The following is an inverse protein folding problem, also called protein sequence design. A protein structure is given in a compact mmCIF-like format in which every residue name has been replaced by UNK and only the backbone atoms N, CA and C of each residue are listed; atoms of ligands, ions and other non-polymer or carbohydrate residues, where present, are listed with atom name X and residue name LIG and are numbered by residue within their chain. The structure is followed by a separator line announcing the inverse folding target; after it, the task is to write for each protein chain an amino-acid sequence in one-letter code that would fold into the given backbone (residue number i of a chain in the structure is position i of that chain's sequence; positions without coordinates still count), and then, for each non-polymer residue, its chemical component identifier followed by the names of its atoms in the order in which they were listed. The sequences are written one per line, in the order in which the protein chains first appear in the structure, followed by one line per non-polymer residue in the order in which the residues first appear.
data_IF_861282972603
#
_entry.id   IF_861282972603
#
_cell.length_a   1.000
_cell.length_b   1.000
_cell.length_c   1.000
_cell.angle_alpha   90.00
_cell.angle_beta   90.00
_cell.angle_gamma   90.00
#
_symmetry.space_group_name_H-M   'P 1'
#
loop_
_entity.id
_entity.type
_entity.pdbx_description
1 polymer ?
#
# COMPACT_ATOMS: atom_id res chain seq x y z
N UNK A 1 -30.63 -52.13 65.14
CA UNK A 1 -28.85 -51.78 65.53
C UNK A 1 -28.39 -50.61 65.54
N UNK A 2 -28.82 -50.00 66.90
CA UNK A 2 -27.96 -49.72 68.03
C UNK A 2 -26.81 -48.73 67.40
N UNK A 3 -26.50 -47.43 67.76
CA UNK A 3 -26.59 -46.64 69.09
C UNK A 3 -26.26 -45.31 68.26
N UNK A 4 -26.89 -44.95 68.89
CA UNK A 4 -26.20 -43.54 69.96
C UNK A 4 -24.65 -42.65 70.04
N UNK A 5 -24.26 -41.64 69.78
CA UNK A 5 -24.35 -40.64 70.61
C UNK A 5 -23.60 -39.48 69.37
N UNK A 6 -24.35 -38.21 70.00
CA UNK A 6 -23.22 -37.05 70.13
C UNK A 6 -22.49 -36.95 71.20
N UNK A 7 -21.25 -35.86 71.15
CA UNK A 7 -21.18 -34.31 70.89
C UNK A 7 -19.62 -34.04 70.74
N UNK A 8 -19.39 -32.70 70.28
CA UNK A 8 -18.57 -31.97 71.21
C UNK A 8 -17.81 -31.16 70.93
N UNK A 9 -18.02 -29.67 71.43
CA UNK A 9 -16.95 -28.46 70.93
C UNK A 9 -16.00 -28.68 71.92
N UNK A 10 -14.54 -28.27 71.71
CA UNK A 10 -13.41 -27.61 72.10
C UNK A 10 -12.22 -26.75 71.06
N UNK A 11 -12.56 -24.97 70.91
CA UNK A 11 -11.70 -24.33 71.59
C UNK A 11 -10.22 -24.11 72.10
N UNK A 12 -9.81 -23.39 71.42
CA UNK A 12 -8.08 -23.38 71.37
C UNK A 12 -7.25 -23.51 70.81
N UNK A 13 -6.48 -22.61 69.86
CA UNK A 13 -5.47 -21.49 70.27
C UNK A 13 -4.64 -20.77 69.21
N UNK A 14 -4.77 -19.90 69.02
CA UNK A 14 -4.19 -19.49 67.55
C UNK A 14 -2.60 -19.36 67.02
N UNK A 15 -2.37 -19.58 65.62
CA UNK A 15 -1.33 -19.55 64.78
C UNK A 15 -1.09 -18.61 63.42
N UNK A 16 -0.51 -17.87 63.20
CA UNK A 16 -0.82 -16.58 62.67
C UNK A 16 -0.17 -17.80 61.27
N UNK A 17 -0.56 -17.97 59.88
CA UNK A 17 0.29 -17.33 58.82
C UNK A 17 -0.98 -16.50 57.71
N UNK A 18 -0.45 -15.41 57.07
CA UNK A 18 -0.69 -15.07 56.36
C UNK A 18 -1.24 -15.73 55.07
N UNK A 19 -2.05 -15.32 54.25
CA UNK A 19 -2.76 -15.97 52.82
C UNK A 19 -3.32 -14.49 52.28
N UNK A 20 -2.68 -13.89 51.60
CA UNK A 20 -2.81 -13.30 50.92
C UNK A 20 -4.00 -13.82 49.85
N UNK A 21 -5.07 -13.99 50.22
CA UNK A 21 -6.19 -13.79 49.50
C UNK A 21 -6.06 -13.73 47.78
N UNK A 22 -4.98 -14.10 47.03
CA UNK A 22 -5.51 -13.98 45.30
C UNK A 22 -6.79 -13.99 44.99
N UNK A 23 -7.89 -13.26 44.88
CA UNK A 23 -9.11 -13.27 43.90
C UNK A 23 -8.61 -13.57 42.70
N UNK A 24 -8.53 -14.80 42.12
CA UNK A 24 -8.49 -15.40 40.67
C UNK A 24 -9.82 -15.12 39.73
N UNK A 25 -9.63 -14.06 39.32
CA UNK A 25 -10.30 -13.56 38.27
C UNK A 25 -10.37 -14.74 37.31
N UNK A 26 -11.18 -15.16 36.99
CA UNK A 26 -11.63 -16.61 36.49
C UNK A 26 -11.91 -15.66 35.13
N UNK A 27 -11.00 -15.39 34.18
CA UNK A 27 -10.70 -14.83 32.48
C UNK A 27 -11.31 -16.06 31.83
N UNK A 28 -12.62 -15.74 31.45
CA UNK A 28 -13.06 -16.65 30.58
C UNK A 28 -12.53 -16.31 29.13
N UNK A 29 -12.06 -17.17 28.40
CA UNK A 29 -11.84 -17.30 26.76
C UNK A 29 -10.41 -16.08 26.15
N UNK A 30 -9.28 -16.47 25.34
CA UNK A 30 -9.15 -16.03 24.52
C UNK A 30 -7.47 -15.21 24.37
N UNK A 31 -7.05 -15.21 25.90
CA UNK A 31 -5.91 -14.24 25.87
C UNK A 31 -5.05 -13.89 24.43
N UNK A 32 -4.57 -13.30 24.02
CA UNK A 32 -3.84 -12.54 22.89
C UNK A 32 -2.46 -12.68 23.52
N UNK A 33 -1.37 -13.96 22.48
CA UNK A 33 -0.20 -14.22 23.39
C UNK A 33 0.70 -14.33 22.11
N UNK A 34 2.11 -14.42 22.54
CA UNK A 34 3.38 -14.62 21.53
C UNK A 34 3.34 -16.04 21.06
N UNK A 35 3.06 -17.03 21.99
CA UNK A 35 2.94 -18.44 21.29
C UNK A 35 1.88 -18.82 20.60
N UNK A 36 0.61 -17.96 20.94
CA UNK A 36 -0.89 -18.26 19.80
C UNK A 36 -0.20 -17.42 18.63
N UNK A 37 0.67 -16.53 18.33
CA UNK A 37 1.25 -15.71 17.15
C UNK A 37 1.97 -16.53 16.59
N UNK A 38 2.78 -17.12 16.88
CA UNK A 38 3.97 -18.29 16.10
C UNK A 38 3.21 -19.23 15.95
N UNK A 39 1.80 -19.57 16.53
CA UNK A 39 1.45 -21.01 15.80
C UNK A 39 0.34 -20.78 14.93
N UNK A 40 0.23 -19.46 14.20
CA UNK A 40 0.04 -19.17 13.03
C UNK A 40 0.39 -19.30 11.86
N UNK A 41 2.65 -19.81 12.17
CA UNK A 41 3.34 -20.25 10.78
C UNK A 41 3.64 -19.38 10.23
N UNK A 42 3.38 -19.78 8.65
CA UNK A 42 3.79 -18.99 7.72
C UNK A 42 2.76 -17.91 7.35
N UNK A 43 1.68 -17.09 8.26
CA UNK A 43 0.58 -16.55 7.76
C UNK A 43 1.06 -15.28 8.75
N UNK A 44 2.28 -15.12 9.74
CA UNK A 44 2.65 -14.10 10.19
C UNK A 44 4.31 -14.15 9.96
N UNK A 45 4.66 -12.95 10.14
CA UNK A 45 6.21 -13.10 10.16
C UNK A 45 6.74 -11.87 10.82
N UNK A 46 7.81 -12.06 11.41
CA UNK A 46 8.58 -11.27 11.84
C UNK A 46 9.51 -10.33 10.73
N UNK A 47 9.07 -9.28 10.86
CA UNK A 47 9.08 -8.19 9.86
C UNK A 47 10.24 -6.64 10.23
N UNK A 48 10.57 -6.84 11.34
CA UNK A 48 11.70 -5.99 11.95
C UNK A 48 11.45 -6.49 13.36
N UNK A 49 13.25 -6.10 13.82
CA UNK A 49 14.16 -6.33 15.11
C UNK A 49 14.57 -5.38 15.80
N UNK A 50 14.49 -4.97 16.96
CA UNK A 50 15.72 -4.30 17.40
C UNK A 50 16.90 -5.29 18.32
N UNK A 51 17.74 -5.33 18.13
CA UNK A 51 18.82 -6.04 18.65
C UNK A 51 19.25 -5.50 19.89
N UNK A 52 19.00 -4.60 20.60
CA UNK A 52 19.15 -3.66 21.34
C UNK A 52 18.37 -3.81 22.50
N UNK A 53 17.27 -3.94 22.03
CA UNK A 53 16.27 -3.95 23.09
C UNK A 53 15.47 -5.29 23.27
N UNK A 54 15.68 -5.93 22.27
CA UNK A 54 14.55 -7.24 22.10
C UNK A 54 13.74 -7.63 21.58
N UNK A 55 13.10 -6.31 20.89
CA UNK A 55 11.98 -5.87 20.61
C UNK A 55 11.46 -6.68 19.20
N UNK A 56 10.56 -7.36 18.84
CA UNK A 56 10.24 -8.16 17.89
C UNK A 56 8.98 -7.52 17.16
N UNK A 57 8.82 -6.76 15.77
CA UNK A 57 7.72 -6.40 15.01
C UNK A 57 7.25 -7.34 14.10
N UNK A 58 6.00 -8.13 14.69
CA UNK A 58 4.94 -8.99 14.32
C UNK A 58 4.30 -8.83 13.28
N UNK A 59 3.89 -8.63 12.00
CA UNK A 59 2.71 -8.62 10.96
C UNK A 59 2.43 -10.03 9.81
N UNK A 60 1.14 -9.94 9.82
CA UNK A 60 0.63 -11.09 8.91
C UNK A 60 0.78 -10.85 6.94
N UNK A 61 1.30 -11.90 6.38
CA UNK A 61 1.63 -11.91 4.97
C UNK A 61 0.14 -11.63 4.00
N UNK A 62 -0.50 -11.98 4.68
CA UNK A 62 -1.95 -11.96 4.15
C UNK A 62 -2.99 -11.87 5.11
N UNK A 63 -4.05 -10.97 5.21
CA UNK A 63 -5.26 -11.27 5.68
C UNK A 63 -6.43 -10.42 4.77
N UNK A 64 -7.56 -11.31 5.06
CA UNK A 64 -9.41 -11.07 4.55
C UNK A 64 -10.27 -11.02 5.54
N UNK A 65 -11.08 -10.75 5.41
CA UNK A 65 -12.05 -10.68 6.35
C UNK A 65 -12.73 -11.92 6.81
N UNK A 66 -12.68 -13.03 6.16
CA UNK A 66 -13.06 -13.85 7.06
C UNK A 66 -11.79 -14.79 7.54
N UNK A 67 -10.51 -14.29 7.59
CA UNK A 67 -9.50 -14.96 8.37
C UNK A 67 -10.12 -14.48 9.81
N UNK A 68 -9.14 -15.61 10.90
CA UNK A 68 -9.83 -16.04 12.49
C UNK A 68 -9.01 -14.39 13.34
N UNK A 69 -9.97 -14.00 14.58
CA UNK A 69 -9.77 -13.30 14.54
C UNK A 69 -8.09 -12.56 15.33
N UNK A 70 -7.89 -14.01 15.67
CA UNK A 70 -6.17 -14.10 15.55
C UNK A 70 -5.52 -13.27 14.66
N UNK A 71 -5.35 -13.88 13.54
CA UNK A 71 -4.66 -12.97 12.72
C UNK A 71 -5.16 -11.90 12.29
N UNK A 72 -6.26 -11.57 12.31
CA UNK A 72 -6.49 -10.39 12.02
C UNK A 72 -6.65 -8.80 13.44
N UNK A 73 -5.81 -9.45 14.32
CA UNK A 73 -4.74 -8.70 15.22
C UNK A 73 -3.25 -8.49 15.30
N UNK A 74 -2.80 -9.45 14.31
CA UNK A 74 -1.63 -9.39 14.01
C UNK A 74 -0.77 -8.40 12.81
N UNK A 75 -1.40 -7.28 13.01
CA UNK A 75 -1.04 -5.87 12.05
C UNK A 75 0.06 -5.42 12.44
N UNK A 76 1.56 -5.28 12.89
CA UNK A 76 2.58 -4.84 13.40
C UNK A 76 2.58 -4.95 15.11
N UNK A 77 1.78 -5.95 15.24
CA UNK A 77 2.01 -6.13 16.91
C UNK A 77 3.86 -6.18 17.25
N UNK A 78 4.17 -5.54 18.18
CA UNK A 78 5.56 -5.50 19.01
C UNK A 78 5.35 -6.46 20.00
N UNK A 79 6.48 -7.53 20.29
CA UNK A 79 7.05 -8.32 21.45
C UNK A 79 8.20 -7.70 21.98
N UNK A 80 7.88 -8.19 23.65
CA UNK A 80 9.26 -7.83 24.19
C UNK A 80 9.21 -9.32 24.77
N UNK A 81 10.48 -10.48 24.58
CA UNK A 81 9.86 -11.80 24.83
C UNK A 81 8.58 -12.35 24.72
N UNK A 82 7.82 -12.64 25.65
CA UNK A 82 6.45 -12.67 26.18
C UNK A 82 5.56 -11.90 26.08
N UNK A 83 5.89 -10.28 26.51
CA UNK A 83 5.04 -9.70 27.08
C UNK A 83 4.96 -8.49 25.28
N UNK A 84 3.68 -7.98 25.23
CA UNK A 84 2.96 -7.48 24.64
C UNK A 84 3.23 -5.91 25.01
N UNK A 85 4.35 -5.28 23.77
CA UNK A 85 4.54 -3.86 23.96
C UNK A 85 3.67 -2.76 23.38
N UNK A 86 3.67 -3.04 21.82
CA UNK A 86 2.67 -2.54 21.15
C UNK A 86 1.24 -3.47 20.74
N UNK A 87 0.47 -2.70 20.95
CA UNK A 87 -0.88 -3.15 20.15
C UNK A 87 -1.23 -1.90 18.67
N UNK A 88 -1.83 -2.89 17.74
CA UNK A 88 -2.09 -1.64 16.54
C UNK A 88 -3.54 -2.44 16.38
N UNK A 89 -3.93 -1.10 15.89
CA UNK A 89 -5.38 -1.16 14.73
C UNK A 89 -5.27 -2.85 13.82
N UNK A 90 -6.22 -3.59 14.56
CA UNK A 90 -6.84 -4.91 13.75
C UNK A 90 -6.96 -4.87 12.37
N UNK A 91 -6.77 -6.01 11.65
CA UNK A 91 -7.02 -5.85 9.66
C UNK A 91 -8.37 -4.94 10.08
N UNK A 92 -8.91 -4.16 9.10
CA UNK A 92 -9.70 -3.43 8.72
C UNK A 92 -10.30 -4.08 7.78
N UNK A 93 -11.74 -4.02 7.96
CA UNK A 93 -12.40 -4.74 6.79
C UNK A 93 -13.12 -3.34 6.33
N UNK A 94 -13.18 -3.95 5.06
CA UNK A 94 -13.37 -2.67 4.02
C UNK A 94 -14.29 -3.22 3.07
N UNK A 95 -15.62 -2.22 2.85
CA UNK A 95 -17.27 -2.36 2.27
C UNK A 95 -16.83 -1.10 1.03
N UNK A 96 -17.28 -1.41 0.05
CA UNK A 96 -18.06 -0.38 -1.01
C UNK A 96 -19.38 0.03 -0.49
N UNK A 97 -19.90 1.52 -0.54
CA UNK A 97 -20.71 2.07 -0.09
C UNK A 97 -21.91 1.48 -0.72
N UNK A 98 -21.94 0.43 -1.94
CA UNK A 98 -23.10 -0.60 -2.42
C UNK A 98 -23.05 -1.98 -1.76
N UNK A 99 -22.11 -2.49 -1.39
CA UNK A 99 -22.02 -3.42 -0.06
C UNK A 99 -23.19 -3.57 0.65
N UNK A 100 -24.45 -2.99 0.65
CA UNK A 100 -26.04 -3.58 1.43
C UNK A 100 -25.98 -4.52 2.46
N UNK A 101 -26.09 -5.47 1.25
CA UNK A 101 -26.24 -6.96 2.28
C UNK A 101 -25.34 -6.99 3.48
N UNK A 102 -23.76 -6.81 2.93
CA UNK A 102 -22.41 -6.74 3.94
C UNK A 102 -22.77 -5.10 4.80
N UNK A 103 -23.22 -4.81 4.81
CA UNK A 103 -23.09 -3.39 5.73
C UNK A 103 -24.10 -3.45 6.40
N UNK A 104 -25.31 -4.28 6.02
CA UNK A 104 -26.57 -3.95 6.85
C UNK A 104 -26.55 -5.23 7.93
N UNK A 105 -25.50 -6.65 7.80
CA UNK A 105 -25.63 -7.67 8.34
C UNK A 105 -24.31 -7.46 9.36
N UNK A 106 -23.30 -6.57 9.33
CA UNK A 106 -21.80 -6.26 9.55
C UNK A 106 -22.00 -5.04 10.63
N UNK A 107 -22.97 -4.10 10.48
CA UNK A 107 -23.04 -3.05 11.25
C UNK A 107 -24.07 -2.36 11.63
N UNK A 108 -25.21 -2.62 10.96
CA UNK A 108 -26.74 -1.71 11.40
C UNK A 108 -26.72 -2.48 12.79
N UNK A 109 -26.69 -3.56 12.96
CA UNK A 109 -26.93 -4.08 14.23
C UNK A 109 -26.10 -3.89 15.92
N UNK A 110 -24.83 -3.03 15.29
CA UNK A 110 -23.57 -2.14 16.31
C UNK A 110 -23.91 -1.13 16.14
N UNK A 111 -24.88 -0.45 15.11
CA UNK A 111 -24.47 0.67 14.98
C UNK A 111 -24.38 2.42 15.88
N UNK A 112 -25.60 1.76 17.16
CA UNK A 112 -25.49 2.64 18.20
C UNK A 112 -24.50 2.57 18.93
N UNK A 113 -23.74 1.49 18.96
CA UNK A 113 -22.34 1.34 19.61
C UNK A 113 -20.82 1.84 18.83
N UNK A 114 -21.26 2.69 17.73
CA UNK A 114 -20.04 2.74 16.77
C UNK A 114 -20.05 4.24 16.49
N UNK A 115 -18.51 4.66 16.24
CA UNK A 115 -18.54 6.15 16.29
C UNK A 115 -17.71 6.38 15.08
N UNK A 116 -18.25 7.25 13.98
CA UNK A 116 -17.64 7.45 12.39
C UNK A 116 -16.94 8.61 12.56
N UNK A 117 -15.75 8.64 11.74
CA UNK A 117 -15.13 8.84 11.37
C UNK A 117 -14.66 9.42 9.73
N UNK A 118 -14.27 10.72 9.25
CA UNK A 118 -13.52 10.50 8.04
C UNK A 118 -12.36 9.86 8.17
N UNK A 119 -12.41 8.97 6.83
CA UNK A 119 -11.35 7.90 6.05
C UNK A 119 -10.24 8.96 5.18
N UNK A 120 -9.27 9.28 5.73
CA UNK A 120 -8.49 9.94 5.02
C UNK A 120 -7.42 8.95 4.23
N UNK A 121 -7.07 9.32 3.25
CA UNK A 121 -5.67 8.53 2.57
C UNK A 121 -4.55 9.06 3.38
N UNK A 122 -3.74 7.83 3.51
CA UNK A 122 -2.43 8.25 4.36
C UNK A 122 -2.10 6.90 4.54
N UNK A 123 -0.71 7.05 5.70
CA UNK A 123 0.10 6.23 6.18
C UNK A 123 0.14 5.85 7.55
N UNK A 124 -0.15 4.94 8.31
CA UNK A 124 0.01 4.97 9.81
C UNK A 124 0.87 4.72 10.32
N UNK A 125 1.42 5.86 11.23
CA UNK A 125 2.46 6.16 12.36
C UNK A 125 2.10 5.45 13.66
N UNK A 126 3.30 4.79 14.49
CA UNK A 126 2.60 4.72 15.91
C UNK A 126 4.20 4.92 16.36
N UNK A 127 3.55 5.36 17.76
CA UNK A 127 4.41 6.04 18.83
C UNK A 127 4.45 5.24 20.00
N UNK A 128 5.69 4.60 20.49
CA UNK A 128 5.24 4.25 21.96
C UNK A 128 7.10 4.05 22.73
N UNK A 129 7.11 4.52 23.88
CA UNK A 129 7.87 4.22 24.32
C UNK A 129 8.07 2.39 25.01
N UNK A 130 9.66 2.70 25.06
CA UNK A 130 10.30 1.45 25.90
C UNK A 130 11.31 1.34 26.36
N UNK A 131 11.43 0.99 27.53
CA UNK A 131 12.62 1.82 28.38
C UNK A 131 13.10 2.98 28.44
N UNK A 132 12.18 3.57 28.06
CA UNK A 132 13.20 5.57 28.25
C UNK A 132 13.10 5.68 26.69
N UNK A 133 13.23 4.57 25.54
CA UNK A 133 13.45 5.08 24.27
C UNK A 133 12.21 5.17 23.25
N UNK A 134 11.97 6.11 22.50
CA UNK A 134 10.64 6.27 22.31
C UNK A 134 10.98 5.61 20.55
N UNK A 135 9.79 4.81 20.12
CA UNK A 135 9.70 4.12 18.86
C UNK A 135 8.52 5.03 18.20
N UNK A 136 9.68 5.25 16.63
CA UNK A 136 8.21 5.63 15.79
C UNK A 136 8.37 4.92 14.74
N UNK A 137 7.08 4.14 14.13
CA UNK A 137 7.00 3.10 13.67
C UNK A 137 6.13 2.67 12.77
N UNK A 138 6.39 2.15 11.76
CA UNK A 138 5.03 1.17 10.48
C UNK A 138 5.22 0.07 10.89
N UNK A 139 3.45 -0.69 10.11
CA UNK A 139 3.20 -1.89 10.58
C UNK A 139 3.79 -2.95 9.90
N UNK A 140 4.86 -2.58 9.49
CA UNK A 140 6.12 -3.52 9.41
C UNK A 140 7.60 -3.57 9.73
N UNK A 141 7.60 -2.26 10.02
CA UNK A 141 9.11 -1.67 10.74
C UNK A 141 9.14 -0.86 12.03
N UNK A 142 10.24 -1.01 13.08
CA UNK A 142 10.27 -0.44 14.64
C UNK A 142 10.95 1.40 13.89
N UNK A 143 11.12 1.44 13.08
CA UNK A 143 12.14 2.36 12.43
C UNK A 143 11.01 2.98 11.25
N UNK A 144 10.10 4.23 11.31
CA UNK A 144 9.36 4.75 10.26
C UNK A 144 11.03 5.52 9.26
N UNK A 145 11.83 6.32 9.76
CA UNK A 145 12.47 6.98 9.10
C UNK A 145 13.86 5.84 7.97
N UNK A 146 12.86 4.51 7.85
CA UNK A 146 13.64 3.44 6.74
C UNK A 146 12.68 3.03 6.51
N UNK A 147 11.01 3.49 6.58
CA UNK A 147 9.84 3.32 5.55
C UNK A 147 9.50 3.94 4.49
N UNK A 148 9.34 3.48 3.15
CA UNK A 148 9.50 4.41 2.41
C UNK A 148 8.44 3.73 1.66
N UNK A 149 7.56 3.95 0.67
CA UNK A 149 6.66 3.64 -0.55
C UNK A 149 6.63 5.17 -1.68
N UNK A 150 7.39 4.14 -3.43
CA UNK A 150 7.40 5.58 -4.37
C UNK A 150 7.96 6.61 -3.96
N UNK A 151 8.15 7.58 -3.03
CA UNK A 151 8.57 8.80 -2.66
C UNK A 151 9.92 8.18 -2.22
N UNK A 152 11.25 9.49 -2.06
CA UNK A 152 12.36 9.36 -1.35
C UNK A 152 12.72 9.93 0.04
N UNK A 153 11.57 10.81 0.31
CA UNK A 153 11.23 10.60 1.72
C UNK A 153 10.55 9.11 2.84
N UNK A 154 10.86 8.95 3.64
CA UNK A 154 10.23 8.34 4.27
C UNK A 154 8.97 8.53 4.93
N UNK A 155 8.16 8.04 5.67
CA UNK A 155 6.62 8.13 6.50
C UNK A 155 7.14 8.80 7.82
N UNK A 156 8.55 8.39 8.23
CA UNK A 156 9.02 8.93 9.52
C UNK A 156 9.50 10.72 8.99
N UNK A 157 10.10 11.05 7.67
CA UNK A 157 10.36 12.28 7.32
C UNK A 157 8.95 12.88 7.28
N UNK A 158 7.99 12.60 6.46
CA UNK A 158 6.67 13.06 6.01
C UNK A 158 6.29 13.32 7.47
N UNK A 159 5.80 12.38 8.50
CA UNK A 159 5.54 12.93 9.55
C UNK A 159 6.52 13.95 10.85
N UNK A 160 7.44 14.10 10.63
CA UNK A 160 8.23 15.15 11.49
C UNK A 160 7.76 16.04 10.57
N UNK A 161 8.01 16.33 8.92
CA UNK A 161 7.41 17.94 8.51
C UNK A 161 6.15 18.33 8.71
N UNK A 162 5.03 16.99 9.18
CA UNK A 162 3.76 17.10 9.38
C UNK A 162 3.63 17.87 10.85
N UNK A 163 4.35 17.57 12.06
CA UNK A 163 4.75 18.25 12.94
C UNK A 163 5.31 19.86 12.74
N UNK A 164 5.98 19.88 11.69
CA UNK A 164 6.56 21.26 11.68
C UNK A 164 5.93 22.17 11.22
N UNK A 165 4.90 21.68 10.44
CA UNK A 165 3.56 22.44 9.49
C UNK A 165 2.85 22.47 10.82
N UNK A 166 2.24 21.19 11.63
CA UNK A 166 1.71 21.50 12.81
C UNK A 166 1.82 23.07 13.87
N UNK A 167 3.75 22.95 13.83
CA UNK A 167 4.49 24.21 15.19
C UNK A 167 4.23 25.37 14.44
N UNK A 168 3.83 25.38 12.94
CA UNK A 168 4.18 26.67 12.40
C UNK A 168 1.89 27.41 12.17
N UNK A 169 0.94 26.11 12.55
CA UNK A 169 -0.52 26.93 11.93
C UNK A 169 -1.33 26.94 12.93
N UNK A 170 -0.77 25.39 14.09
CA UNK A 170 -1.86 25.50 15.28
C UNK A 170 -1.05 26.00 16.22
N UNK A 171 -1.52 26.68 16.79
CA UNK A 171 -1.06 27.93 18.25
C UNK A 171 -0.77 26.92 19.50
N UNK A 172 -1.98 25.86 19.40
CA UNK A 172 -2.39 25.08 20.93
C UNK A 172 -1.01 24.12 20.71
N UNK A 173 -0.91 23.83 19.77
CA UNK A 173 -0.16 22.90 19.38
C UNK A 173 1.50 23.16 19.52
N UNK A 174 2.11 24.65 19.05
CA UNK A 174 3.14 24.92 18.83
C UNK A 174 3.58 25.67 20.80
N UNK A 175 2.07 26.41 21.57
CA UNK A 175 2.25 26.65 23.01
C UNK A 175 2.71 25.33 23.64
N UNK A 176 1.99 24.36 23.51
CA UNK A 176 2.55 23.10 24.29
C UNK A 176 3.75 22.34 24.17
N UNK A 177 4.60 22.96 22.85
CA UNK A 177 5.90 22.12 23.05
C UNK A 177 6.88 22.87 24.18
N UNK A 178 7.72 22.46 25.01
CA UNK A 178 8.67 22.58 25.86
C UNK A 178 9.82 23.91 24.41
N UNK A 179 9.99 24.48 24.94
CA UNK A 179 11.44 25.34 24.39
C UNK A 179 13.16 24.96 23.87
N UNK A 180 12.75 23.54 25.06
CA UNK A 180 14.48 23.30 24.95
C UNK A 180 13.87 21.67 23.72
N UNK A 181 15.17 21.32 23.23
CA UNK A 181 14.94 19.82 22.56
C UNK A 181 15.75 20.01 21.06
N UNK A 182 16.19 19.30 20.98
CA UNK A 182 16.95 18.79 19.66
C UNK A 182 16.55 19.08 18.27
N UNK A 183 15.18 18.21 18.40
CA UNK A 183 14.16 18.66 17.16
C UNK A 183 12.49 18.50 17.50
N UNK A 184 12.00 19.16 16.41
CA UNK A 184 10.74 19.28 16.79
C UNK A 184 9.99 17.73 17.63
N UNK A 185 10.36 16.71 16.76
CA UNK A 185 10.12 15.04 16.96
C UNK A 185 10.27 14.82 18.91
N UNK A 186 11.68 15.18 19.40
CA UNK A 186 12.20 14.95 20.73
C UNK A 186 11.41 15.62 21.06
N UNK A 187 10.89 17.43 20.58
CA UNK A 187 10.23 18.25 21.98
C UNK A 187 8.59 17.82 22.14
N UNK A 188 8.11 17.12 20.41
CA UNK A 188 6.64 16.48 20.93
C UNK A 188 6.95 15.51 22.02
N UNK A 189 7.80 14.49 21.68
CA UNK A 189 8.06 13.13 22.31
C UNK A 189 8.20 13.44 23.87
N UNK A 190 8.58 14.39 24.76
CA UNK A 190 8.54 14.88 25.62
C UNK A 190 7.29 15.55 26.06
N UNK A 191 6.41 16.06 25.41
CA UNK A 191 4.70 15.93 25.78
C UNK A 191 3.87 14.89 25.91
N UNK A 192 4.72 13.83 25.38
CA UNK A 192 3.68 12.74 25.51
C UNK A 192 3.82 11.96 26.90
N UNK A 193 2.82 10.77 27.07
CA UNK A 193 2.70 10.22 28.30
C UNK A 193 3.56 8.55 28.15
N UNK A 194 4.37 8.23 28.45
CA UNK A 194 5.67 6.82 28.44
C UNK A 194 4.48 5.73 28.21
N UNK A 195 3.71 5.76 29.41
CA UNK A 195 2.45 4.32 29.49
C UNK A 195 1.60 4.41 28.58
N UNK A 196 1.33 5.47 27.14
CA UNK A 196 0.62 5.21 26.35
C UNK A 196 1.06 5.24 24.96
N UNK A 197 0.15 4.55 24.14
CA UNK A 197 0.23 4.68 22.42
C UNK A 197 -0.09 5.35 21.71
N UNK A 198 0.17 5.80 20.93
CA UNK A 198 0.06 6.91 19.77
C UNK A 198 0.15 6.85 18.44
N UNK A 199 -1.84 6.84 17.64
CA UNK A 199 -1.73 6.21 16.75
C UNK A 199 -1.94 7.72 15.63
N UNK A 200 -0.88 7.76 14.67
CA UNK A 200 -0.77 9.00 13.90
C UNK A 200 -1.65 8.42 12.51
N UNK A 201 -2.11 8.97 11.64
CA UNK A 201 -2.21 9.16 10.38
C UNK A 201 -1.40 10.48 9.23
N UNK A 202 -0.70 10.31 8.81
CA UNK A 202 0.21 11.02 8.07
C UNK A 202 -0.61 10.94 6.15
N UNK A 203 -0.58 11.99 5.40
CA UNK A 203 -1.24 11.74 4.44
C UNK A 203 -0.57 12.22 3.50
N UNK A 204 -0.78 11.00 2.29
CA UNK A 204 -0.24 10.94 1.64
C UNK A 204 0.85 12.33 0.71
N UNK A 205 1.53 12.12 0.60
CA UNK A 205 2.30 13.46 -0.71
C UNK A 205 2.31 13.09 -2.08
N UNK A 206 2.79 14.04 -3.38
CA UNK A 206 2.34 13.65 -4.36
C UNK A 206 3.24 12.72 -5.34
N UNK A 207 3.74 12.41 -4.66
CA UNK A 207 4.72 11.12 -4.81
C UNK A 207 4.39 9.73 -4.16
N UNK A 208 3.47 9.54 -3.07
CA UNK A 208 2.91 8.34 -2.67
C UNK A 208 1.32 8.08 -2.63
N UNK A 209 0.64 9.63 -3.04
CA UNK A 209 -0.62 9.32 -3.16
C UNK A 209 -1.16 8.43 -4.50
N UNK A 210 -2.33 7.95 -4.28
CA UNK A 210 -3.25 6.40 -4.52
C UNK A 210 -4.07 7.44 -5.60
N UNK A 211 -5.60 7.78 -4.71
CA UNK A 211 -6.48 8.18 -5.56
C UNK A 211 -6.26 9.78 -4.72
N UNK A 212 -6.96 9.88 -3.53
CA UNK A 212 -6.73 11.37 -2.87
C UNK A 212 -5.64 12.21 -3.51
N UNK A 213 -6.08 13.63 -3.52
CA UNK A 213 -4.92 14.44 -3.88
C UNK A 213 -3.88 14.88 -2.46
N UNK A 214 -2.64 15.30 -2.36
CA UNK A 214 -1.63 15.40 -2.05
C UNK A 214 -2.24 16.84 -1.20
N UNK A 215 -2.40 17.14 -0.05
CA UNK A 215 -2.33 18.23 0.61
C UNK A 215 -1.33 19.49 0.05
N UNK A 216 -1.52 20.22 -0.30
CA UNK A 216 -0.56 21.53 -0.23
C UNK A 216 0.50 21.99 0.73
N UNK A 217 0.39 21.44 1.90
CA UNK A 217 1.25 21.11 3.13
C UNK A 217 0.92 19.83 3.92
N UNK A 218 2.34 19.18 4.12
CA UNK A 218 2.01 18.14 5.03
C UNK A 218 1.31 18.30 6.06
N UNK A 219 0.79 16.87 6.41
CA UNK A 219 -0.74 17.12 7.59
C UNK A 219 -0.86 15.52 8.28
N UNK A 220 -1.04 15.48 9.13
CA UNK A 220 -1.32 14.37 9.90
C UNK A 220 -2.61 14.47 10.75
N UNK A 221 -3.24 13.86 11.85
CA UNK A 221 -4.33 12.97 12.23
C UNK A 221 -3.16 12.31 13.14
N UNK A 222 -4.21 12.94 14.35
CA UNK A 222 -4.30 11.68 15.74
C UNK A 222 -5.34 11.21 15.87
N UNK A 223 -5.09 9.70 15.30
CA UNK A 223 -6.35 9.06 15.25
C UNK A 223 -6.36 7.75 16.16
N UNK A 224 -6.00 8.18 17.27
CA UNK A 224 -5.90 7.29 18.60
C UNK A 224 -4.97 6.64 19.50
N UNK A 225 -5.16 6.67 20.94
CA UNK A 225 -3.83 6.72 21.54
C UNK A 225 -4.47 5.28 22.19
N UNK A 226 -4.06 3.81 22.43
CA UNK A 226 -4.08 2.98 23.82
C UNK A 226 -3.66 3.50 24.95
N UNK A 227 -5.17 3.27 25.88
CA UNK A 227 -4.84 3.93 27.13
C UNK A 227 -4.92 2.42 28.14
N UNK A 228 -3.45 1.87 28.67
CA UNK A 228 -3.79 0.72 29.76
C UNK A 228 -4.66 -0.59 28.14
N UNK A 229 -4.10 -0.36 27.30
CA UNK A 229 -3.96 -1.53 26.28
C UNK A 229 -6.21 -1.02 25.37
N UNK A 230 -6.52 -0.40 25.96
CA UNK A 230 -7.85 0.10 25.17
C UNK A 230 -7.35 1.06 24.82
N UNK A 231 -7.93 1.29 23.30
CA UNK A 231 -8.06 2.49 22.44
C UNK A 231 -9.22 3.29 22.56
N UNK A 232 -8.68 4.84 23.11
CA UNK A 232 -9.77 5.68 23.24
C UNK A 232 -9.12 6.30 21.92
N UNK A 233 -10.47 7.62 21.97
CA UNK A 233 -9.96 8.86 20.31
C UNK A 233 -10.56 10.07 21.16
N UNK A 234 -10.18 9.80 22.82
CA UNK A 234 -10.74 11.26 23.35
C UNK A 234 -9.07 11.97 23.60
N UNK A 235 -7.93 11.28 23.55
CA UNK A 235 -6.73 11.92 24.02
C UNK A 235 -6.68 12.96 23.15
N UNK A 236 -5.90 14.48 24.13
CA UNK A 236 -5.75 15.81 23.74
C UNK A 236 -4.43 15.80 23.87
N UNK A 237 -3.19 15.52 22.36
CA UNK A 237 -1.84 15.66 22.48
C UNK A 237 -1.64 17.08 21.44
N UNK A 238 -2.23 18.32 21.70
CA UNK A 238 -3.00 19.03 20.50
C UNK A 238 -2.64 18.86 19.13
N UNK A 239 -3.17 17.84 19.05
CA UNK A 239 -3.06 17.54 17.10
C UNK A 239 -4.73 17.01 17.43
N UNK A 240 -4.96 17.33 16.08
CA UNK A 240 -6.52 16.98 15.43
C UNK A 240 -6.77 15.63 15.09
N UNK A 241 -8.01 14.98 15.49
CA UNK A 241 -8.56 13.92 15.08
C UNK A 241 -9.04 14.64 13.73
N UNK A 242 -9.47 13.00 12.99
CA UNK A 242 -10.27 13.32 11.71
C UNK A 242 -11.39 13.80 12.28
N UNK A 243 -12.32 14.68 11.07
CA UNK A 243 -13.58 14.95 11.64
C UNK A 243 -14.82 13.79 12.25
N UNK A 244 -15.31 14.09 13.68
CA UNK A 244 -16.50 12.85 13.73
C UNK A 244 -17.64 13.14 13.46
N UNK A 245 -18.20 12.45 12.97
CA UNK A 245 -19.92 12.44 12.67
C UNK A 245 -20.73 11.99 13.44
N UNK A 246 -21.96 12.38 13.88
CA UNK A 246 -23.53 11.99 14.53
C UNK A 246 -24.54 11.67 13.26
N UNK A 247 -24.48 10.49 12.89
CA UNK A 247 -25.71 9.89 11.97
C UNK A 247 -26.25 9.51 13.12
N UNK A 248 -27.59 9.58 12.29
CA UNK A 248 -28.88 9.13 13.12
C UNK A 248 -29.32 7.45 12.81
N UNK A 249 -28.59 7.13 11.62
CA UNK A 249 -28.55 6.01 10.88
C UNK A 249 -27.82 5.74 9.65
N UNK A 250 -27.56 4.38 9.09
CA UNK A 250 -26.78 4.00 8.13
C UNK A 250 -26.93 4.72 6.94
N UNK A 251 -28.39 5.52 6.86
CA UNK A 251 -28.87 5.88 5.41
C UNK A 251 -28.37 7.25 5.54
N UNK A 252 -28.25 8.24 6.81
CA UNK A 252 -27.69 9.31 6.34
C UNK A 252 -26.07 9.07 6.42
N UNK A 253 -25.12 7.72 7.33
CA UNK A 253 -23.96 7.72 6.69
C UNK A 253 -23.29 7.07 5.22
N UNK A 254 -24.44 6.81 4.48
CA UNK A 254 -24.49 6.35 3.13
C UNK A 254 -24.54 7.82 2.48
N UNK A 255 -25.51 8.81 2.70
CA UNK A 255 -25.85 9.79 1.67
C UNK A 255 -24.81 10.96 1.65
N UNK A 256 -24.07 10.71 3.04
CA UNK A 256 -23.10 11.04 3.57
C UNK A 256 -21.67 10.65 2.69
N UNK A 257 -21.34 9.83 2.36
CA UNK A 257 -20.40 8.93 1.20
C UNK A 257 -20.85 9.65 0.04
N UNK A 258 -21.99 8.83 -0.59
CA UNK A 258 -22.57 9.73 -1.70
C UNK A 258 -22.03 11.24 -2.82
N UNK A 259 -21.80 11.93 -1.26
CA UNK A 259 -21.62 13.30 -1.96
C UNK A 259 -20.37 13.85 -0.91
N UNK A 260 -19.34 12.82 -0.98
CA UNK A 260 -17.93 13.46 -0.47
C UNK A 260 -16.99 13.44 -2.13
N UNK A 261 -16.27 14.27 -2.34
CA UNK A 261 -15.04 14.38 -2.89
C UNK A 261 -13.87 12.98 -2.81
N UNK A 262 -13.78 12.72 -4.23
CA UNK A 262 -13.21 11.14 -3.51
C UNK A 262 -11.63 11.58 -4.18
N UNK A 263 -11.48 12.54 -4.26
CA UNK A 263 -10.09 13.53 -4.28
C UNK A 263 -9.62 13.93 -3.23
N UNK A 264 -10.89 14.10 -2.06
CA UNK A 264 -10.28 14.65 -0.42
C UNK A 264 -10.20 13.69 0.26
N UNK A 265 -11.46 12.51 0.49
CA UNK A 265 -11.34 11.58 1.62
C UNK A 265 -12.19 10.39 0.73
N UNK A 266 -11.31 9.03 1.49
CA UNK A 266 -11.81 7.79 0.54
C UNK A 266 -13.14 7.44 0.83
N UNK A 267 -14.07 8.06 1.94
CA UNK A 267 -15.23 7.55 2.74
C UNK A 267 -15.12 7.38 4.06
N UNK A 268 -15.78 6.20 4.89
CA UNK A 268 -15.93 6.54 6.39
C UNK A 268 -15.39 5.10 6.92
N UNK A 269 -14.58 5.83 8.12
CA UNK A 269 -14.06 4.58 8.86
C UNK A 269 -14.92 4.75 10.13
N UNK A 270 -15.07 3.57 10.46
CA UNK A 270 -16.30 2.94 11.82
C UNK A 270 -15.68 2.52 12.64
N UNK A 271 -15.28 3.02 14.11
CA UNK A 271 -14.74 2.33 15.30
C UNK A 271 -15.86 1.34 15.94
N UNK A 272 -15.98 0.39 16.14
CA UNK A 272 -16.99 -0.37 16.59
C UNK A 272 -16.43 -0.90 18.04
N UNK A 273 -17.42 -1.72 18.69
CA UNK A 273 -16.94 -2.42 19.97
C UNK A 273 -16.05 -3.46 19.61
N UNK A 274 -15.22 -3.58 20.56
CA UNK A 274 -13.61 -4.71 21.06
C UNK A 274 -12.51 -4.42 19.63
N UNK A 275 -12.57 -2.70 19.32
CA UNK A 275 -11.81 -2.39 18.70
C UNK A 275 -11.90 -2.77 17.38
N UNK A 276 -13.25 -3.09 17.51
CA UNK A 276 -12.98 -3.93 15.91
C UNK A 276 -13.49 -2.29 15.19
N UNK A 277 -12.78 -2.13 13.45
CA UNK A 277 -13.25 -1.14 12.46
C UNK A 277 -13.55 -1.85 11.21
N UNK A 278 -14.59 -0.86 10.37
CA UNK A 278 -14.40 -1.32 9.32
C UNK A 278 -14.28 -0.05 8.41
N UNK A 279 -14.26 0.10 7.29
CA UNK A 279 -14.53 1.16 6.24
C UNK A 279 -15.48 0.91 5.17
N UNK A 280 -16.10 1.97 4.88
CA UNK A 280 -17.10 2.42 3.86
C UNK A 280 -16.37 2.85 2.78
N UNK A 281 -16.15 2.84 1.38
CA UNK A 281 -15.08 3.36 0.65
C UNK A 281 -16.18 3.88 -0.46
N UNK A 282 -16.19 5.03 -0.82
CA UNK A 282 -16.50 5.80 -2.16
C UNK A 282 -16.83 4.54 -3.01
N UNK A 283 -17.37 3.66 -4.02
CA UNK A 283 -17.04 2.96 -5.10
C UNK A 283 -16.35 3.65 -6.34
N UNK A 284 -16.34 4.97 -6.69
CA UNK A 284 -14.92 5.64 -7.51
C UNK A 284 -14.19 5.28 -7.13
N UNK A 285 -13.96 5.59 -6.35
CA UNK A 285 -12.46 5.25 -5.11
C UNK A 285 -12.05 4.47 -4.85
N UNK A 286 -12.38 3.16 -4.84
CA UNK A 286 -12.34 1.79 -4.73
C UNK A 286 -11.96 1.15 -6.11
N UNK A 287 -12.35 1.72 -7.17
CA UNK A 287 -12.50 1.66 -8.69
C UNK A 287 -11.01 2.30 -8.87
N UNK A 288 -10.86 3.46 -8.65
CA UNK A 288 -9.50 4.11 -8.75
C UNK A 288 -8.55 3.78 -8.12
N UNK A 289 -8.70 3.34 -7.24
CA UNK A 289 -7.95 2.53 -6.36
C UNK A 289 -7.05 1.15 -6.71
N UNK A 290 -8.11 0.59 -7.25
CA UNK A 290 -7.90 -0.90 -8.14
C UNK A 290 -6.79 -0.62 -8.61
N UNK A 291 -7.50 0.16 -9.96
CA UNK A 291 -6.85 0.72 -10.61
C UNK A 291 -5.46 1.23 -11.02
N UNK A 292 -5.16 1.93 -9.81
CA UNK A 292 -3.75 2.22 -9.30
C UNK A 292 -2.92 1.46 -8.82
N UNK A 293 -3.83 0.15 -7.69
CA UNK A 293 -2.71 -0.55 -7.20
C UNK A 293 -2.03 -0.37 -6.28
N UNK A 294 -1.62 -1.19 -5.49
CA UNK A 294 -0.84 -1.24 -4.55
C UNK A 294 1.06 -0.95 -5.35
N UNK A 295 1.35 -0.13 -6.00
CA UNK A 295 2.38 -0.64 -7.27
C UNK A 295 3.14 1.29 -6.97
N UNK A 296 4.57 1.00 -5.78
CA UNK A 296 5.08 2.11 -5.72
C UNK A 296 5.46 2.75 -7.14
N UNK A 297 6.12 2.39 -8.27
CA UNK A 297 6.16 2.66 -9.29
C UNK A 297 5.01 2.98 -10.60
N UNK A 298 4.82 3.95 -10.55
CA UNK A 298 3.42 4.51 -11.81
C UNK A 298 3.61 3.98 -12.86
N UNK A 299 5.08 4.19 -13.46
CA UNK A 299 5.84 3.66 -14.36
C UNK A 299 5.20 1.82 -14.99
N UNK A 300 5.65 1.50 -13.52
CA UNK A 300 5.72 -0.18 -13.60
C UNK A 300 4.28 -0.53 -13.38
N UNK A 301 3.34 0.11 -12.54
CA UNK A 301 1.93 0.18 -13.00
C UNK A 301 1.25 0.18 -14.25
N UNK A 302 1.63 0.79 -15.13
CA UNK A 302 1.04 0.81 -16.12
C UNK A 302 1.64 0.05 -17.23
N UNK A 303 2.61 -0.84 -17.22
CA UNK A 303 3.40 -2.02 -17.84
C UNK A 303 2.05 -3.13 -17.12
N UNK A 304 1.98 -2.92 -16.03
CA UNK A 304 0.62 -4.16 -15.40
C UNK A 304 -0.69 -4.26 -15.97
N UNK A 305 -0.97 -2.59 -16.35
CA UNK A 305 -2.33 -3.02 -16.86
C UNK A 305 -2.32 -2.49 -18.25
N UNK A 306 -1.63 -2.06 -19.06
CA UNK A 306 -1.93 -1.51 -19.98
C UNK A 306 -2.05 -2.22 -21.16
N UNK A 307 -2.91 -3.41 -20.87
CA UNK A 307 -3.54 -4.26 -22.16
C UNK A 307 -4.88 -4.26 -21.47
N UNK A 308 -5.34 -3.24 -20.47
CA UNK A 308 -7.00 -2.91 -20.34
C UNK A 308 -6.86 -1.50 -20.16
N UNK A 309 -7.26 -1.10 -21.37
CA UNK A 309 -8.06 0.26 -21.88
C UNK A 309 -8.65 0.92 -20.76
N UNK A 310 -9.40 0.62 -20.01
CA UNK A 310 -10.03 1.10 -19.12
C UNK A 310 -9.27 1.72 -17.60
N UNK A 311 -8.04 0.71 -17.12
CA UNK A 311 -7.53 0.66 -16.39
C UNK A 311 -6.24 1.95 -16.79
N UNK A 312 -5.93 1.99 -17.40
CA UNK A 312 -5.17 2.83 -18.08
C UNK A 312 -5.68 4.40 -18.35
N UNK A 313 -6.89 4.35 -19.01
CA UNK A 313 -7.75 5.43 -18.79
C UNK A 313 -8.14 6.05 -17.69
N UNK A 314 -8.12 5.15 -16.22
CA UNK A 314 -7.89 5.52 -14.62
C UNK A 314 -6.69 6.03 -14.54
N UNK A 315 -5.66 5.63 -15.01
CA UNK A 315 -4.51 5.94 -14.35
C UNK A 315 -4.37 6.89 -15.21
N UNK A 316 -4.40 7.47 -16.41
CA UNK A 316 -4.73 8.32 -16.90
C UNK A 316 -5.57 9.80 -16.28
N UNK A 317 -6.50 9.49 -15.83
CA UNK A 317 -7.13 10.39 -15.05
C UNK A 317 -6.49 10.73 -13.30
N UNK A 318 -6.15 10.29 -13.25
CA UNK A 318 -5.10 9.73 -11.61
C UNK A 318 -3.76 10.46 -12.10
N UNK A 319 -2.95 10.58 -12.99
CA UNK A 319 -1.95 11.07 -13.66
C UNK A 319 -1.56 11.83 -14.77
N UNK A 320 -2.55 12.76 -15.06
CA UNK A 320 -2.23 13.06 -16.32
C UNK A 320 -0.87 13.53 -16.75
N UNK A 321 0.17 14.16 -16.09
CA UNK A 321 1.04 14.39 -16.37
C UNK A 321 2.44 13.03 -16.64
N UNK A 322 1.85 11.71 -17.00
CA UNK A 322 2.30 10.59 -17.13
C UNK A 322 2.12 9.96 -18.62
N UNK A 323 1.19 10.83 -19.29
CA UNK A 323 0.96 10.45 -20.75
C UNK A 323 2.00 10.66 -21.39
N UNK A 324 2.80 11.70 -21.47
CA UNK A 324 3.84 11.19 -22.53
C UNK A 324 4.94 10.37 -21.99
N UNK A 325 4.85 9.54 -21.07
CA UNK A 325 5.60 8.51 -20.15
C UNK A 325 5.26 7.57 -20.89
N UNK A 326 4.23 7.01 -20.76
CA UNK A 326 3.21 5.87 -21.34
C UNK A 326 3.40 6.13 -23.15
N UNK A 327 3.29 7.00 -23.16
CA UNK A 327 3.39 6.90 -24.93
C UNK A 327 4.91 6.55 -25.54
N UNK A 328 6.05 7.09 -24.88
CA UNK A 328 7.18 6.76 -24.71
C UNK A 328 7.61 5.44 -24.44
N UNK A 329 6.84 4.38 -23.59
CA UNK A 329 6.65 3.36 -23.16
C UNK A 329 6.21 2.27 -24.38
N UNK A 330 5.30 2.97 -24.78
CA UNK A 330 4.60 2.29 -26.60
C UNK A 330 5.77 1.90 -27.72
N UNK A 331 6.45 3.63 -27.31
CA UNK A 331 7.05 3.63 -28.83
C UNK A 331 8.63 2.71 -28.68
N UNK A 332 8.58 2.37 -27.13
CA UNK A 332 9.75 1.69 -27.12
C UNK A 332 9.88 0.51 -27.43
N UNK A 333 8.50 0.17 -27.07
CA UNK A 333 7.94 -1.61 -27.17
C UNK A 333 7.91 -2.01 -28.70
N UNK A 334 7.17 -1.09 -29.04
CA UNK A 334 7.24 -1.09 -30.78
C UNK A 334 8.46 -1.53 -31.49
N UNK A 335 9.44 -0.54 -30.71
CA UNK A 335 10.83 -0.46 -31.50
C UNK A 335 11.68 -1.22 -30.91
N UNK A 336 11.41 -2.46 -29.88
CA UNK A 336 11.93 -3.66 -29.57
C UNK A 336 11.86 -4.97 -29.99
N UNK A 337 9.93 -4.23 -30.64
CA UNK A 337 9.00 -5.59 -31.38
C UNK A 337 9.85 -5.34 -33.11
N UNK A 338 10.07 -4.10 -33.46
CA UNK A 338 10.88 -4.04 -34.48
C UNK A 338 12.31 -4.60 -34.58
N UNK A 339 12.96 -4.77 -33.80
CA UNK A 339 14.19 -5.70 -33.48
C UNK A 339 14.34 -6.84 -33.09
N UNK A 340 13.08 -7.45 -32.87
CA UNK A 340 12.87 -9.13 -32.71
C UNK A 340 12.84 -9.17 -33.88
N UNK A 341 11.67 -8.38 -34.65
CA UNK A 341 11.44 -9.08 -36.13
C UNK A 341 12.64 -8.94 -37.01
N UNK A 342 13.28 -8.14 -36.94
CA UNK A 342 14.86 -7.89 -38.04
C UNK A 342 15.87 -8.92 -37.57
N UNK A 343 15.66 -9.10 -36.11
CA UNK A 343 16.64 -10.54 -35.64
C UNK A 343 15.99 -12.27 -35.82
N UNK A 344 14.87 -11.88 -36.14
CA UNK A 344 14.20 -12.97 -36.54
C UNK A 344 14.23 -13.79 -38.08
N UNK A 345 14.09 -12.69 -39.04
CA UNK A 345 14.18 -12.57 -40.28
C UNK A 345 15.61 -13.15 -40.75
N UNK A 346 16.68 -12.54 -39.85
CA UNK A 346 18.17 -12.77 -39.99
C UNK A 346 18.42 -13.73 -39.95
N UNK A 347 17.84 -14.70 -38.68
CA UNK A 347 18.39 -16.02 -38.28
C UNK A 347 17.62 -16.99 -39.23
N UNK A 348 16.31 -16.57 -39.04
CA UNK A 348 15.35 -18.31 -39.49
C UNK A 348 14.78 -17.96 -40.91
N UNK A 349 14.80 -16.75 -41.67
CA UNK A 349 14.84 -16.66 -43.07
C UNK A 349 16.03 -16.74 -43.87
N UNK A 350 17.08 -15.87 -43.03
CA UNK A 350 18.46 -16.09 -43.77
C UNK A 350 19.78 -16.84 -43.54
N UNK A 351 18.82 -17.71 -42.14
CA UNK A 351 20.38 -18.48 -41.89
C UNK A 351 21.31 -17.74 -41.59
N UNK A 352 20.98 -16.39 -40.62
CA UNK A 352 22.52 -15.77 -40.23
C UNK A 352 22.52 -15.85 -38.80
N UNK A 353 23.66 -15.89 -38.03
CA UNK A 353 23.59 -15.51 -36.92
C UNK A 353 23.47 -14.43 -36.14
N UNK A 354 22.19 -14.21 -35.25
CA UNK A 354 22.33 -13.02 -34.57
C UNK A 354 21.56 -13.35 -33.38
N UNK A 355 22.00 -12.40 -32.68
CA UNK A 355 21.75 -12.87 -30.70
C UNK A 355 20.91 -12.21 -30.20
N UNK A 356 20.11 -12.27 -29.34
CA UNK A 356 19.17 -11.74 -28.58
C UNK A 356 19.45 -11.27 -27.10
N UNK A 357 18.76 -10.48 -26.30
CA UNK A 357 19.09 -10.99 -24.94
C UNK A 357 18.16 -11.91 -24.56
N UNK A 358 18.39 -12.46 -23.08
CA UNK A 358 16.96 -13.45 -22.44
C UNK A 358 15.69 -13.57 -23.18
N UNK A 359 15.21 -12.32 -22.21
CA UNK A 359 13.43 -11.55 -22.75
C UNK A 359 13.20 -11.59 -24.22
N UNK A 360 13.46 -11.02 -25.06
CA UNK A 360 13.88 -10.89 -26.05
C UNK A 360 13.92 -12.62 -27.09
N UNK A 361 14.97 -13.23 -26.96
CA UNK A 361 14.62 -14.33 -27.68
C UNK A 361 13.65 -14.94 -27.11
N UNK A 362 13.11 -15.16 -25.98
CA UNK A 362 12.22 -15.94 -25.60
C UNK A 362 10.75 -15.32 -26.47
N UNK A 363 10.55 -14.11 -26.93
CA UNK A 363 9.34 -13.52 -27.40
C UNK A 363 9.67 -14.02 -29.29
N UNK A 364 10.80 -13.97 -29.81
CA UNK A 364 11.54 -14.78 -31.23
C UNK A 364 11.32 -15.96 -31.26
N UNK A 365 11.53 -17.29 -30.06
CA UNK A 365 11.56 -18.25 -29.88
C UNK A 365 10.16 -18.79 -30.00
N UNK A 366 8.83 -18.07 -29.19
CA UNK A 366 7.57 -18.12 -29.03
C UNK A 366 7.23 -18.12 -30.65
N UNK A 367 7.58 -16.97 -31.22
CA UNK A 367 7.12 -16.44 -32.50
C UNK A 367 7.53 -17.61 -33.49
N UNK A 368 8.66 -18.33 -33.36
CA UNK A 368 9.10 -19.73 -34.28
C UNK A 368 8.49 -21.18 -33.86
N UNK A 369 7.95 -21.21 -32.68
CA UNK A 369 7.16 -21.97 -32.61
C UNK A 369 5.24 -22.16 -32.85
N UNK A 370 5.04 -20.49 -33.01
CA UNK A 370 4.18 -20.86 -33.55
C UNK A 370 3.93 -20.62 -35.83
N UNK A 371 5.31 -20.47 -35.96
CA UNK A 371 6.03 -20.61 -37.49
C UNK A 371 5.51 -21.90 -37.62
N UNK A 372 6.35 -23.04 -36.80
CA UNK A 372 6.38 -24.53 -36.97
C UNK A 372 5.23 -25.24 -36.77
N UNK A 373 4.20 -24.48 -36.24
CA UNK A 373 2.95 -25.54 -36.02
C UNK A 373 2.07 -25.33 -37.57
N UNK A 374 2.54 -24.61 -38.72
CA UNK A 374 2.06 -24.76 -39.62
C UNK A 374 3.05 -23.51 -40.43
N UNK A 375 3.75 -23.74 -40.84
CA UNK A 375 4.91 -23.40 -41.90
C UNK A 375 4.79 -22.71 -43.20
N UNK A 376 3.14 -23.17 -43.50
CA UNK A 376 2.74 -23.10 -45.08
C UNK A 376 1.77 -21.65 -44.71
N UNK A 377 1.04 -21.68 -43.73
CA UNK A 377 0.43 -20.12 -43.24
C UNK A 377 0.85 -19.53 -41.86
N UNK A 378 1.09 -20.02 -41.05
CA UNK A 378 2.14 -19.14 -40.22
C UNK A 378 3.27 -18.38 -40.33
N UNK A 379 2.98 -17.38 -41.22
CA UNK A 379 4.18 -16.29 -41.57
C UNK A 379 4.55 -15.06 -40.40
N UNK A 380 5.30 -15.22 -39.87
CA UNK A 380 5.70 -14.17 -38.75
C UNK A 380 6.34 -12.81 -39.03
N UNK A 381 5.43 -12.02 -39.16
CA UNK A 381 5.27 -10.77 -39.30
C UNK A 381 5.49 -10.10 -38.06
N UNK A 382 5.53 -8.51 -38.64
CA UNK A 382 5.63 -7.69 -37.35
C UNK A 382 4.50 -7.89 -36.42
N UNK A 383 3.84 -7.57 -36.81
CA UNK A 383 2.36 -7.99 -35.97
C UNK A 383 2.21 -8.93 -34.90
N UNK A 384 2.61 -10.25 -35.41
CA UNK A 384 2.73 -11.30 -34.92
C UNK A 384 3.70 -11.46 -33.92
N UNK A 385 4.94 -10.42 -34.11
CA UNK A 385 5.79 -10.07 -32.61
C UNK A 385 5.14 -9.20 -31.80
N UNK A 386 4.59 -8.02 -32.27
CA UNK A 386 3.79 -7.26 -31.03
C UNK A 386 2.72 -8.22 -30.25
N UNK A 387 2.25 -9.41 -31.09
CA UNK A 387 0.95 -9.92 -30.49
C UNK A 387 2.04 -10.91 -29.22
N UNK A 388 2.65 -11.46 -29.54
CA UNK A 388 3.59 -12.23 -28.56
C UNK A 388 4.40 -11.38 -27.54
N UNK A 389 4.63 -10.38 -27.71
CA UNK A 389 5.17 -9.32 -26.79
C UNK A 389 3.89 -8.72 -26.03
N UNK A 390 3.15 -8.37 -25.96
CA UNK A 390 2.32 -8.21 -25.47
C UNK A 390 1.76 -8.71 -24.59
N UNK A 391 1.91 -10.78 -24.53
CA UNK A 391 1.22 -11.32 -23.96
C UNK A 391 2.64 -11.45 -22.56
N UNK A 392 3.84 -11.19 -22.43
CA UNK A 392 5.24 -10.82 -21.77
C UNK A 392 4.57 -10.41 -20.20
N UNK A 393 5.32 -11.03 -19.42
CA UNK A 393 4.95 -10.07 -17.93
C UNK A 393 5.27 -8.77 -17.67
N UNK A 394 4.98 -8.55 -16.83
CA UNK A 394 5.43 -6.47 -16.69
C UNK A 394 6.96 -6.55 -16.63
N UNK A 395 7.37 -7.52 -15.78
CA UNK A 395 8.41 -7.88 -15.23
C UNK A 395 9.80 -8.04 -16.01
N UNK A 396 9.37 -8.64 -17.41
CA UNK A 396 10.35 -9.02 -18.72
C UNK A 396 10.17 -7.73 -19.63
N UNK A 397 8.57 -6.90 -20.00
CA UNK A 397 8.87 -5.87 -20.68
C UNK A 397 9.91 -4.70 -19.64
N UNK A 398 10.19 -4.58 -18.49
CA UNK A 398 10.49 -3.54 -18.07
C UNK A 398 11.76 -3.72 -18.30
N UNK A 399 11.82 -5.23 -17.70
CA UNK A 399 13.81 -5.31 -18.21
C UNK A 399 13.93 -5.30 -19.70
N UNK A 400 13.44 -5.14 -20.64
CA UNK A 400 13.48 -4.84 -22.26
C UNK A 400 14.10 -3.86 -22.21
N UNK A 401 12.60 -2.84 -21.45
CA UNK A 401 12.72 -1.41 -22.32
C UNK A 401 14.24 -0.67 -21.56
N UNK A 402 14.65 -1.04 -19.90
CA UNK A 402 15.70 -1.01 -19.46
C UNK A 402 16.97 -1.07 -20.38
N UNK A 403 16.88 -2.36 -20.99
CA UNK A 403 17.98 -2.29 -21.79
C UNK A 403 17.84 -1.72 -22.81
N UNK A 404 17.11 -1.52 -23.40
CA UNK A 404 16.47 -0.92 -24.63
C UNK A 404 17.14 0.69 -24.05
N UNK A 405 17.12 1.55 -23.73
CA UNK A 405 17.60 2.46 -22.90
C UNK A 405 18.87 3.18 -22.59
N UNK A 406 19.37 1.61 -22.33
CA UNK A 406 21.09 1.64 -21.64
C UNK A 406 21.48 1.82 -23.13
N UNK A 407 21.12 0.76 -24.32
CA UNK A 407 21.92 1.01 -25.34
C UNK A 407 22.10 2.11 -26.22
N UNK A 408 20.23 2.68 -26.34
CA UNK A 408 20.02 4.08 -26.66
C UNK A 408 21.07 5.22 -26.23
N UNK A 409 21.24 5.00 -24.93
CA UNK A 409 22.27 5.91 -24.47
C UNK A 409 23.67 5.80 -24.74
N UNK A 410 23.98 4.62 -24.46
CA UNK A 410 25.31 4.31 -25.06
C UNK A 410 25.82 4.79 -26.65
N UNK A 411 24.65 4.48 -27.28
CA UNK A 411 24.84 4.72 -28.96
C UNK A 411 24.94 6.51 -29.05
N UNK A 412 24.09 6.89 -28.16
CA UNK A 412 23.82 8.42 -28.16
C UNK A 412 25.50 9.37 -27.73
N UNK A 413 25.88 8.44 -26.76
CA UNK A 413 27.18 9.27 -26.23
C UNK A 413 28.58 8.53 -27.16
N UNK A 414 28.44 7.76 -28.13
CA UNK A 414 29.30 7.17 -28.78
C UNK A 414 29.29 8.67 -29.77
N UNK A 415 27.86 9.03 -29.99
CA UNK A 415 28.03 9.68 -31.43
C UNK A 415 28.41 11.50 -31.06
N UNK A 416 27.84 11.31 -29.78
CA UNK A 416 28.64 12.71 -28.99
C UNK A 416 29.84 12.61 -29.20
N UNK A 417 30.65 11.84 -28.59
CA UNK A 417 32.30 11.86 -28.96
C UNK A 417 32.43 11.83 -30.57
N UNK A 418 32.00 10.77 -31.06
CA UNK A 418 32.56 11.28 -32.72
C UNK A 418 32.62 12.55 -33.08
N UNK A 419 31.15 13.67 -32.52
CA UNK A 419 30.55 14.45 -33.43
C UNK A 419 31.84 15.73 -32.43
N UNK A 420 31.87 15.40 -31.50
CA UNK A 420 32.91 16.56 -30.58
C UNK A 420 34.08 16.07 -31.04
N UNK A 421 34.95 15.19 -31.42
CA UNK A 421 36.42 14.73 -31.97
C UNK A 421 36.35 15.22 -33.42
N UNK A 422 35.14 15.43 -34.02
CA UNK A 422 34.95 16.19 -35.69
C UNK A 422 34.77 17.26 -35.66
N UNK A 423 34.37 18.00 -34.67
CA UNK A 423 34.37 19.47 -34.36
C UNK A 423 35.91 20.10 -34.17
N UNK A 424 36.06 19.25 -33.31
CA UNK A 424 37.61 19.56 -33.19
C UNK A 424 38.56 19.71 -34.02
N UNK A 425 38.10 19.06 -35.23
CA UNK A 425 39.14 19.12 -36.67
C UNK A 425 38.28 19.54 -37.22
N UNK A 426 37.39 20.18 -37.12
CA UNK A 426 36.45 21.38 -38.44
C UNK A 426 35.75 22.68 -37.94
N UNK A 427 36.55 23.49 -38.42
CA UNK A 427 36.33 24.91 -38.22
C UNK A 427 35.72 25.23 -39.75
N UNK A 428 34.56 25.92 -39.69
CA UNK A 428 33.99 26.00 -40.87
C UNK A 428 32.96 25.15 -41.17
N UNK A 429 31.38 25.08 -41.22
CA UNK A 429 30.83 25.65 -41.98
C UNK A 429 29.49 25.50 -41.82
N UNK A 430 28.42 26.82 -41.41
CA UNK A 430 26.90 27.13 -41.00
C UNK A 430 25.94 26.09 -42.26
N UNK A 431 24.43 25.63 -41.78
CA UNK A 431 23.75 26.27 -41.98
C UNK A 431 22.37 24.41 -42.28
N UNK A 432 21.90 24.45 -42.21
CA UNK A 432 20.26 24.80 -41.02
C UNK A 432 19.26 23.56 -40.86
N UNK A 433 18.42 23.87 -39.29
CA UNK A 433 17.41 22.91 -38.90
C UNK A 433 16.24 22.51 -39.78
N UNK A 434 16.15 21.15 -39.51
CA UNK A 434 14.79 20.47 -40.08
C UNK A 434 13.63 20.33 -38.82
N UNK A 435 12.65 20.54 -38.96
CA UNK A 435 11.39 20.45 -37.54
C UNK A 435 10.99 18.75 -37.94
N UNK A 436 11.09 18.30 -36.76
CA UNK A 436 10.06 16.76 -36.53
C UNK A 436 8.50 17.17 -36.01
N UNK A 437 7.87 16.27 -37.29
CA UNK A 437 6.27 16.32 -36.92
C UNK A 437 5.85 15.14 -36.20
N UNK A 438 4.78 15.02 -35.62
CA UNK A 438 4.46 13.52 -34.46
C UNK A 438 3.69 12.37 -35.09
N UNK A 439 3.78 11.77 -35.14
CA UNK A 439 3.12 10.40 -35.75
C UNK A 439 2.08 9.95 -34.87
N UNK A 440 0.85 9.03 -35.48
CA UNK A 440 -0.33 8.64 -34.82
C UNK A 440 -0.43 7.59 -33.78
N UNK A 441 -1.30 7.36 -32.82
CA UNK A 441 -1.71 7.02 -31.52
C UNK A 441 -2.01 5.22 -32.36
N UNK A 442 -2.14 4.52 -31.78
CA UNK A 442 -1.70 2.76 -31.63
C UNK A 442 -3.08 2.47 -32.32
N UNK A 443 -3.01 1.31 -33.43
CA UNK A 443 -4.42 0.72 -34.52
C UNK A 443 -4.61 -0.18 -32.94
N UNK A 444 -5.82 -0.62 -32.65
CA UNK A 444 -6.74 -1.34 -32.18
C UNK A 444 -7.38 -1.93 -33.07
N UNK A 445 -6.99 -3.32 -33.02
CA UNK A 445 -8.01 -4.51 -34.05
C UNK A 445 -9.11 -4.72 -33.40
N UNK A 446 -9.93 -4.49 -33.63
CA UNK A 446 -11.45 -5.03 -33.27
C UNK A 446 -11.41 -6.55 -33.15
N UNK A 447 -11.24 -7.18 -32.26
CA UNK A 447 -11.65 -8.48 -31.83
C UNK A 447 -13.31 -8.42 -32.20
N UNK A 448 -13.38 -9.70 -33.25
CA UNK A 448 -14.92 -9.73 -34.54
C UNK A 448 -15.84 -10.26 -33.16
N UNK A 449 -16.99 -10.19 -32.57
CA UNK A 449 -17.92 -10.15 -31.70
C UNK A 449 -18.48 -11.62 -32.53
N UNK A 450 -18.45 -12.79 -31.86
CA UNK A 450 -19.29 -14.10 -32.60
C UNK A 450 -20.83 -13.70 -32.09
N UNK A 451 -21.61 -13.08 -32.03
CA UNK A 451 -22.96 -12.66 -32.27
C UNK A 451 -23.56 -11.50 -33.45
N UNK A 452 -24.47 -12.79 -34.10
CA UNK A 452 -25.04 -12.73 -35.80
C UNK A 452 -25.12 -13.72 -36.42
N UNK A 453 -25.88 -14.93 -36.31
CA UNK A 453 -26.06 -15.61 -37.27
C UNK A 453 -27.33 -16.29 -36.59
N UNK A 454 -28.66 -15.33 -36.34
CA UNK A 454 -29.83 -15.81 -36.40
C UNK A 454 -30.77 -14.64 -37.34
N UNK A 455 -30.85 -14.87 -38.46
CA UNK A 455 -32.23 -14.69 -39.38
C UNK A 455 -32.11 -15.15 -40.67
N UNK A 456 -32.70 -15.18 -41.05
CA UNK A 456 -32.65 -15.96 -42.89
C UNK A 456 -32.25 -16.76 -43.84
N UNK A 457 -33.12 -17.58 -44.05
CA UNK A 457 -33.52 -17.37 -45.16
C UNK A 457 -34.75 -18.93 -44.78
N UNK A 458 -35.95 -18.86 -46.04
CA UNK A 458 -37.42 -19.65 -46.31
C UNK A 458 -36.40 -21.32 -46.37
#
# INVERSE_FOLDING_TARGET
MTSITEPQKSTAEELDTESVDTKQTTITGNTFTRNKVESLGNRVRITDTDEESGLELYCYVKCGPDDSSLLRQCRGVVFHEQKIVMRAFPYTIEYNHHDDEEIERNISPIFENCSFYDAHEGALIRMFNFEGKWYTSTHRKLNAFKSKWASKESFGDVFVRSLENEFKTNEKFQKSLPEEGESILARFQSTLDTEKQYMFLVLNTEDNRIVCQAPQEPHLYHVGTFVEGKLVLTEDINIDYPRKHGFLNMREAHDYINNIDIRDLQGLIIFAPDNKQYKILHKDYQHLFKARGNEPSIKFRYLQVRMNQEYVDMLLHLYPHMKETFDNYENMLYSIAKMIHASYVTRHIRNKWSQLPTEEYRVDKACHSWHEEDHKNNKVKLEKVVEVLNQQSANDLNKMIRRFNEENKKKNEIQNTIQTRNRSNSFNLKSPLIKNQPVPSPVIVPTATLEQMENVVI
#
